data_IF_052469545344
#
_entry.id   IF_052469545344
#
_cell.length_a   1.000
_cell.length_b   1.000
_cell.length_c   1.000
_cell.angle_alpha   90.00
_cell.angle_beta   90.00
_cell.angle_gamma   90.00
#
_symmetry.space_group_name_H-M   'P 1'
#
loop_
_entity.id
_entity.type
_entity.pdbx_description
1 polymer ?
#
# COMPACT_ATOMS: atom_id res chain seq x y z
N UNK A 1 14.32 4.41 -15.59
CA UNK A 1 13.76 3.01 -15.01
C UNK A 1 12.38 3.13 -14.18
N UNK A 2 11.09 2.73 -14.77
CA UNK A 2 10.34 2.99 -13.84
C UNK A 2 10.10 1.79 -12.81
N UNK A 3 10.69 2.49 -11.82
CA UNK A 3 10.78 1.46 -10.56
C UNK A 3 9.62 0.45 -9.79
N UNK A 4 8.19 0.86 -10.63
CA UNK A 4 6.64 -0.24 -9.95
C UNK A 4 7.15 -1.42 -10.50
N UNK A 5 7.57 -1.35 -11.49
CA UNK A 5 7.41 -2.62 -12.65
C UNK A 5 8.15 -3.90 -12.14
N UNK A 6 9.55 -3.23 -11.26
CA UNK A 6 10.54 -4.50 -10.91
C UNK A 6 9.62 -5.21 -9.30
N UNK A 7 9.01 -3.94 -8.38
CA UNK A 7 8.53 -4.56 -7.46
C UNK A 7 7.46 -5.67 -7.70
N UNK A 8 6.67 -5.09 -8.81
CA UNK A 8 5.10 -5.82 -9.11
C UNK A 8 5.93 -7.41 -9.50
N UNK A 9 6.67 -7.39 -10.33
CA UNK A 9 7.67 -8.71 -10.91
C UNK A 9 7.81 -9.58 -9.21
N UNK A 10 8.51 -8.87 -8.65
CA UNK A 10 9.07 -9.38 -7.32
C UNK A 10 7.75 -10.73 -6.27
N UNK A 11 6.72 -9.29 -6.30
CA UNK A 11 5.71 -9.98 -5.58
C UNK A 11 4.78 -10.64 -6.28
N UNK A 12 4.41 -10.93 -7.73
CA UNK A 12 4.10 -11.93 -8.45
C UNK A 12 5.06 -13.32 -8.47
N UNK A 13 6.07 -13.22 -8.75
CA UNK A 13 7.35 -14.76 -8.51
C UNK A 13 7.03 -14.86 -6.86
N UNK A 14 6.60 -13.95 -6.13
CA UNK A 14 6.33 -14.29 -4.05
C UNK A 14 5.19 -15.08 -4.33
N UNK A 15 3.89 -15.01 -5.00
CA UNK A 15 2.53 -15.08 -4.76
C UNK A 15 1.63 -14.47 -4.16
N UNK A 16 2.44 -13.27 -4.11
CA UNK A 16 1.87 -12.15 -3.02
C UNK A 16 0.75 -11.22 -3.87
N UNK A 17 0.76 -11.86 -5.03
CA UNK A 17 -0.41 -10.62 -5.90
C UNK A 17 -0.93 -11.79 -6.63
N UNK A 18 -2.16 -11.87 -6.89
CA UNK A 18 -2.94 -12.52 -8.29
C UNK A 18 -2.12 -12.36 -9.32
N UNK A 19 -2.22 -12.81 -10.33
CA UNK A 19 -1.73 -13.12 -11.67
C UNK A 19 -1.52 -14.26 -12.51
N UNK A 20 -1.47 -14.20 -13.55
CA UNK A 20 -0.98 -15.32 -14.15
C UNK A 20 0.47 -15.86 -15.29
N UNK A 21 1.21 -16.25 -14.86
CA UNK A 21 2.32 -16.80 -15.90
C UNK A 21 1.94 -17.21 -17.14
N UNK A 22 2.40 -16.27 -18.42
CA UNK A 22 1.77 -16.78 -19.67
C UNK A 22 3.39 -17.32 -20.57
N UNK A 23 3.63 -18.39 -20.11
CA UNK A 23 5.75 -18.57 -21.00
C UNK A 23 6.44 -17.82 -20.31
N UNK A 24 7.41 -16.49 -20.86
CA UNK A 24 7.95 -15.81 -19.96
C UNK A 24 7.39 -14.70 -19.51
N UNK A 25 6.19 -14.12 -19.28
CA UNK A 25 5.02 -13.14 -19.26
C UNK A 25 4.76 -13.31 -18.21
N UNK A 26 4.30 -12.21 -17.26
CA UNK A 26 3.18 -12.26 -16.48
C UNK A 26 2.39 -11.39 -17.02
N UNK A 27 0.42 -11.83 -16.81
CA UNK A 27 -0.64 -11.10 -17.06
C UNK A 27 -1.46 -10.99 -16.53
N UNK A 28 -1.98 -9.65 -15.79
CA UNK A 28 -3.02 -9.75 -15.11
C UNK A 28 -4.58 -9.80 -15.63
N UNK A 29 -4.85 -10.25 -15.60
CA UNK A 29 -6.77 -10.28 -16.31
C UNK A 29 -7.55 -9.10 -14.74
N UNK A 30 -8.92 -8.39 -15.34
CA UNK A 30 -9.34 -7.43 -14.57
C UNK A 30 -9.48 -8.11 -12.99
N UNK A 31 -9.55 -9.51 -12.90
CA UNK A 31 -9.79 -9.96 -11.15
C UNK A 31 -8.72 -9.77 -10.81
N UNK A 32 -7.45 -9.97 -11.39
CA UNK A 32 -6.55 -9.96 -10.95
C UNK A 32 -5.83 -8.32 -10.28
N UNK A 33 -6.62 -7.92 -11.13
CA UNK A 33 -6.46 -6.23 -10.78
C UNK A 33 -7.08 -5.92 -9.16
N UNK A 34 -8.60 -6.16 -9.63
CA UNK A 34 -9.90 -5.94 -8.20
C UNK A 34 -8.51 -6.79 -6.72
N UNK A 35 -8.42 -8.17 -7.26
CA UNK A 35 -8.17 -9.04 -5.78
C UNK A 35 -6.58 -8.02 -5.57
N UNK A 36 -5.90 -7.59 -6.42
CA UNK A 36 -5.04 -6.84 -5.78
C UNK A 36 -4.96 -5.37 -4.93
N UNK A 37 -5.63 -5.12 -5.65
CA UNK A 37 -6.31 -3.42 -5.07
C UNK A 37 -7.04 -3.95 -3.22
N UNK A 38 -7.66 -5.21 -3.16
CA UNK A 38 -8.54 -5.75 -2.27
C UNK A 38 -7.30 -5.82 -1.37
N UNK A 39 -6.30 -6.42 -1.45
CA UNK A 39 -5.15 -6.92 -0.69
C UNK A 39 -4.36 -5.87 -0.15
N UNK A 40 -4.12 -4.40 -0.95
CA UNK A 40 -3.11 -3.72 -0.84
C UNK A 40 -3.91 -2.78 -0.49
N UNK A 41 -5.49 -2.29 -0.55
CA UNK A 41 -6.07 -1.45 0.22
C UNK A 41 -6.01 -1.32 1.79
N UNK A 42 -5.33 0.02 1.82
CA UNK A 42 -5.06 0.33 3.43
C UNK A 42 -6.51 1.26 3.60
N UNK A 43 -7.19 0.90 4.49
CA UNK A 43 -8.22 2.12 4.88
C UNK A 43 -7.88 3.29 5.01
N UNK A 44 -8.05 4.01 4.60
CA UNK A 44 -7.85 5.86 5.20
C UNK A 44 -8.58 6.22 6.30
N UNK A 45 -8.44 5.39 6.91
CA UNK A 45 -8.53 5.60 9.14
C UNK A 45 -8.01 6.85 9.14
N UNK A 46 -8.20 7.87 9.08
CA UNK A 46 -7.16 8.79 9.77
C UNK A 46 -6.81 8.57 11.37
N UNK A 47 -5.72 8.19 11.34
CA UNK A 47 -5.17 7.71 12.36
C UNK A 47 -5.61 8.53 13.91
N UNK A 48 -6.88 8.14 14.81
CA UNK A 48 -7.27 8.88 15.54
C UNK A 48 -6.14 8.92 16.70
N UNK A 49 -4.76 10.03 16.09
CA UNK A 49 -3.53 10.01 17.14
C UNK A 49 -4.28 10.47 18.60
N UNK A 50 -4.41 9.80 19.46
CA UNK A 50 -4.47 10.34 20.96
C UNK A 50 -3.53 10.71 21.46
N UNK A 51 -3.32 12.44 21.40
CA UNK A 51 -2.31 13.27 21.38
C UNK A 51 -1.84 12.92 23.36
N UNK A 52 -2.68 11.99 24.21
CA UNK A 52 -2.31 12.11 25.42
C UNK A 52 -1.03 10.65 25.46
N UNK A 53 -1.17 9.48 24.63
CA UNK A 53 -0.46 8.45 24.09
C UNK A 53 0.81 8.99 23.55
N UNK A 54 0.57 10.14 22.61
CA UNK A 54 1.96 10.45 22.04
C UNK A 54 3.26 10.59 22.50
N UNK A 55 4.07 10.17 21.50
CA UNK A 55 5.96 11.22 21.50
C UNK A 55 5.78 11.95 21.39
N UNK A 56 6.23 13.37 22.10
CA UNK A 56 6.63 14.14 22.08
C UNK A 56 6.78 14.98 20.56
N UNK A 57 7.34 14.12 19.87
CA UNK A 57 8.08 14.80 18.14
C UNK A 57 6.04 14.82 17.41
N UNK A 58 5.34 13.34 17.68
CA UNK A 58 4.09 13.56 17.04
C UNK A 58 3.52 14.05 17.66
N UNK A 59 3.28 14.76 19.14
CA UNK A 59 2.10 15.52 19.27
C UNK A 59 2.46 17.10 19.04
N UNK A 60 3.51 17.36 19.20
CA UNK A 60 4.04 18.42 18.10
C UNK A 60 3.82 18.72 16.72
N UNK A 61 3.95 17.53 15.68
CA UNK A 61 3.45 17.80 14.50
C UNK A 61 1.85 17.76 14.03
N UNK A 62 1.05 17.01 15.28
CA UNK A 62 -0.46 16.81 15.63
C UNK A 62 -1.22 17.77 15.45
N UNK A 63 -0.36 18.64 16.36
CA UNK A 63 -0.66 19.84 16.84
C UNK A 63 -0.80 21.10 15.84
N UNK A 64 0.65 21.15 15.28
CA UNK A 64 0.88 22.12 14.09
C UNK A 64 -0.19 21.65 12.90
N UNK A 65 -0.85 20.72 12.65
CA UNK A 65 -1.75 20.07 11.27
C UNK A 65 -3.52 20.62 11.42
N UNK A 66 -3.77 20.55 13.36
CA UNK A 66 -4.98 21.18 13.49
C UNK A 66 -5.06 22.60 13.84
N UNK A 67 -3.71 23.28 14.40
CA UNK A 67 -3.84 24.68 14.35
C UNK A 67 -3.85 25.98 12.94
N UNK A 68 -4.41 25.13 11.73
CA UNK A 68 -4.69 26.09 10.67
C UNK A 68 -6.08 26.42 10.75
#
# INVERSE_FOLDING_TARGET
>A
MIAGRAWDLRQLRARKLPGHRIGRQWRLTESDLEGALDLTAVPAAPRNIDPAGATPTTRRRANRRLGR
#
